data_IF_154480677144
#
_entry.id   IF_154480677144
#
_cell.length_a   1.000
_cell.length_b   1.000
_cell.length_c   1.000
_cell.angle_alpha   90.00
_cell.angle_beta   90.00
_cell.angle_gamma   90.00
#
_symmetry.space_group_name_H-M   'P 1'
#
loop_
_entity.id
_entity.type
_entity.pdbx_description
1 polymer ?
#
# COMPACT_ATOMS: atom_id res chain seq x y z
N UNK A 1 21.96 12.09 -15.74
CA UNK A 1 21.36 12.67 -17.19
C UNK A 1 22.61 13.23 -17.95
N UNK A 2 22.43 12.34 -18.85
CA UNK A 2 23.81 12.80 -20.20
C UNK A 2 22.88 12.58 -21.53
N UNK A 3 23.11 14.39 -22.11
CA UNK A 3 22.33 14.44 -23.36
C UNK A 3 24.07 14.46 -24.28
N UNK A 4 23.92 13.12 -25.27
CA UNK A 4 24.01 13.06 -26.37
C UNK A 4 23.33 13.29 -27.42
N UNK A 5 23.43 13.61 -28.78
CA UNK A 5 22.79 13.79 -29.82
C UNK A 5 21.66 13.42 -29.94
N UNK A 6 20.89 14.41 -29.06
CA UNK A 6 19.11 14.87 -29.31
C UNK A 6 18.95 13.72 -28.62
N UNK A 7 19.13 12.33 -28.11
CA UNK A 7 18.36 11.69 -27.66
C UNK A 7 18.55 11.57 -25.55
N UNK A 8 17.52 11.25 -25.34
CA UNK A 8 17.34 11.49 -23.38
C UNK A 8 17.48 9.90 -23.39
N UNK A 9 18.41 9.43 -22.42
CA UNK A 9 18.89 8.06 -21.69
C UNK A 9 18.35 8.40 -20.65
N UNK A 10 17.25 7.89 -20.44
CA UNK A 10 16.78 7.66 -18.80
C UNK A 10 17.35 6.66 -18.37
N UNK A 11 17.85 6.44 -17.27
CA UNK A 11 18.46 5.35 -16.77
C UNK A 11 17.69 5.21 -15.50
N UNK A 12 16.09 4.69 -15.85
CA UNK A 12 15.67 4.17 -14.50
C UNK A 12 16.03 2.86 -14.36
N UNK A 13 16.90 2.77 -12.86
CA UNK A 13 16.91 1.64 -12.01
C UNK A 13 15.84 1.52 -11.56
N UNK A 14 15.42 0.06 -12.10
CA UNK A 14 13.98 -0.49 -11.52
C UNK A 14 15.04 -1.30 -10.46
N UNK A 15 14.37 -1.09 -8.95
CA UNK A 15 14.30 -2.04 -8.21
C UNK A 15 14.01 -3.50 -8.46
N UNK A 16 14.97 -4.73 -8.02
CA UNK A 16 14.47 -5.90 -8.42
C UNK A 16 13.38 -6.17 -8.06
N UNK A 17 12.56 -6.88 -8.57
CA UNK A 17 11.45 -7.48 -7.97
C UNK A 17 11.20 -8.29 -6.52
N UNK A 18 10.63 -7.94 -5.91
CA UNK A 18 10.39 -9.02 -4.59
C UNK A 18 10.61 -10.19 -5.02
N UNK A 19 10.22 -10.94 -5.81
CA UNK A 19 9.88 -12.42 -6.67
C UNK A 19 11.78 -12.45 -6.71
N UNK A 20 12.69 -11.95 -7.33
CA UNK A 20 13.96 -12.13 -8.40
C UNK A 20 15.00 -11.82 -6.89
N UNK A 21 14.86 -11.14 -5.64
CA UNK A 21 15.52 -10.88 -4.64
C UNK A 21 15.67 -12.31 -3.69
N UNK A 22 14.37 -12.81 -4.06
CA UNK A 22 14.18 -14.32 -3.22
C UNK A 22 14.99 -15.62 -4.32
N UNK A 23 14.93 -15.19 -5.66
CA UNK A 23 15.59 -16.34 -6.40
C UNK A 23 16.59 -15.97 -6.44
N UNK A 24 17.52 -15.36 -6.28
CA UNK A 24 19.00 -14.93 -6.14
C UNK A 24 19.33 -14.36 -5.21
N UNK A 25 18.92 -14.73 -4.12
CA UNK A 25 19.42 -14.57 -2.80
C UNK A 25 20.60 -15.72 -2.45
N UNK A 26 21.92 -15.82 -2.35
CA UNK A 26 22.46 -16.42 -1.29
C UNK A 26 22.74 -16.29 -0.17
N UNK A 27 22.33 -17.93 0.38
CA UNK A 27 21.84 -17.71 1.33
C UNK A 27 22.37 -17.06 2.39
N UNK A 28 23.30 -16.56 2.70
CA UNK A 28 23.70 -15.05 3.37
C UNK A 28 23.14 -14.17 3.01
N UNK A 29 22.28 -13.86 3.31
CA UNK A 29 21.49 -12.69 3.19
C UNK A 29 22.27 -11.51 4.34
N UNK A 30 22.80 -10.53 3.70
CA UNK A 30 23.34 -9.80 4.81
C UNK A 30 22.23 -8.93 5.66
N UNK A 31 22.57 -8.81 7.44
CA UNK A 31 21.43 -8.66 7.90
C UNK A 31 21.25 -6.76 8.04
N UNK A 32 20.70 -6.67 6.69
CA UNK A 32 20.01 -5.21 6.62
C UNK A 32 19.36 -5.04 8.14
N UNK A 33 20.54 -4.78 8.99
CA UNK A 33 19.73 -4.46 10.30
C UNK A 33 19.29 -2.96 10.20
N UNK A 34 18.01 -2.78 9.46
CA UNK A 34 17.39 -2.00 9.62
C UNK A 34 16.08 -2.31 9.63
N UNK A 35 16.11 -3.37 11.41
CA UNK A 35 14.84 -3.38 12.13
C UNK A 35 14.63 -1.98 12.54
N UNK A 36 13.87 -0.80 12.31
CA UNK A 36 13.69 0.30 13.26
C UNK A 36 13.46 -0.16 14.65
N UNK A 37 14.20 0.20 15.55
CA UNK A 37 14.32 0.50 16.93
C UNK A 37 12.54 1.24 17.51
N UNK A 38 12.22 1.62 16.29
CA UNK A 38 10.51 2.33 16.79
C UNK A 38 9.20 1.32 16.21
N UNK A 39 8.32 1.29 16.37
CA UNK A 39 7.36 0.21 15.87
C UNK A 39 7.30 0.85 14.23
N UNK A 40 6.43 -0.47 13.94
CA UNK A 40 6.28 -0.16 12.12
C UNK A 40 4.75 0.63 11.74
N UNK A 41 4.82 1.25 10.96
CA UNK A 41 3.42 1.72 10.70
C UNK A 41 2.66 0.62 10.14
N UNK A 42 1.44 0.19 10.62
CA UNK A 42 0.29 -0.90 10.56
C UNK A 42 0.51 -0.79 8.81
N UNK A 43 0.38 -2.17 7.87
CA UNK A 43 0.37 -2.23 6.57
C UNK A 43 -1.09 -2.17 5.96
N UNK A 44 -1.83 -1.74 6.71
CA UNK A 44 -2.83 -1.08 6.06
C UNK A 44 -3.01 0.52 5.93
N UNK A 45 -2.12 1.22 6.89
CA UNK A 45 -1.64 2.56 6.36
C UNK A 45 -0.38 2.92 5.23
N UNK A 46 0.02 1.94 4.91
CA UNK A 46 1.38 1.97 4.13
C UNK A 46 0.53 1.71 2.86
N UNK A 47 -0.27 0.40 2.33
CA UNK A 47 -1.21 -0.26 1.46
C UNK A 47 -2.10 1.33 0.57
N UNK A 48 -2.97 1.98 2.17
CA UNK A 48 -3.78 2.98 1.24
C UNK A 48 -2.59 4.42 0.78
N UNK A 49 -1.79 4.41 1.40
CA UNK A 49 -0.69 5.52 0.67
C UNK A 49 0.02 5.00 -0.37
N UNK A 50 0.23 3.94 -0.83
CA UNK A 50 0.34 3.18 -1.77
C UNK A 50 -0.79 3.76 -3.08
N UNK A 51 -2.10 3.42 -2.85
CA UNK A 51 -3.29 3.74 -3.27
C UNK A 51 -3.27 5.06 -3.76
N UNK A 52 -3.02 6.01 -2.93
CA UNK A 52 -2.88 7.42 -2.93
C UNK A 52 -1.94 7.74 -4.58
N UNK A 53 -0.67 7.21 -3.76
CA UNK A 53 0.73 7.56 -4.93
C UNK A 53 -0.06 6.87 -5.96
N UNK A 54 -0.52 5.89 -6.36
CA UNK A 54 -0.94 5.55 -7.66
C UNK A 54 -2.11 6.43 -8.44
N UNK A 55 -3.07 6.33 -7.35
CA UNK A 55 -3.70 7.62 -7.90
C UNK A 55 -3.11 8.52 -8.66
N UNK A 56 -2.31 9.19 -7.79
CA UNK A 56 -2.10 10.76 -8.06
C UNK A 56 -1.00 10.26 -9.31
N UNK A 57 -0.12 9.32 -9.99
CA UNK A 57 0.42 9.04 -10.94
C UNK A 57 -0.14 8.49 -12.03
N UNK A 58 -1.60 8.49 -11.97
CA UNK A 58 -2.38 8.18 -13.02
C UNK A 58 -3.11 9.51 -13.36
N UNK A 59 -2.92 10.40 -12.40
CA UNK A 59 -4.03 11.99 -12.14
C UNK A 59 -2.53 12.74 -13.02
N UNK A 60 -1.60 12.37 -12.94
CA UNK A 60 -0.49 13.25 -13.65
C UNK A 60 -0.29 12.43 -14.88
N UNK A 61 -0.81 11.23 -15.43
CA UNK A 61 -0.41 10.96 -16.35
C UNK A 61 1.36 10.38 -16.62
N UNK A 62 1.73 10.14 -15.74
CA UNK A 62 2.64 9.05 -15.51
C UNK A 62 2.77 7.57 -15.84
N UNK A 63 1.36 7.25 -15.12
CA UNK A 63 0.60 6.18 -15.72
C UNK A 63 -0.88 6.08 -16.60
N UNK A 64 -0.53 4.92 -17.58
CA UNK A 64 -2.17 5.45 -18.95
C UNK A 64 -3.21 4.86 -17.78
N UNK A 65 -2.89 3.37 -17.12
CA UNK A 65 -3.94 2.61 -16.98
C UNK A 65 -3.05 1.72 -16.01
N UNK A 66 -3.57 0.59 -15.25
CA UNK A 66 -3.70 -0.22 -13.77
C UNK A 66 -2.57 -1.39 -14.32
N UNK A 67 -2.50 -1.42 -15.77
CA UNK A 67 -1.45 -2.06 -16.77
C UNK A 67 -0.05 -2.05 -16.59
N UNK A 68 -0.39 0.03 -16.80
CA UNK A 68 1.24 0.55 -16.67
C UNK A 68 1.89 1.07 -15.16
N UNK A 69 1.22 0.83 -14.14
CA UNK A 69 0.84 1.26 -12.64
C UNK A 69 1.45 -0.43 -12.50
N UNK A 70 1.27 -1.80 -12.81
CA UNK A 70 2.08 -3.10 -12.64
C UNK A 70 2.94 -3.14 -12.90
N UNK A 71 3.44 -2.67 -14.27
CA UNK A 71 4.47 -2.89 -14.69
C UNK A 71 5.67 -2.00 -13.99
N UNK A 72 5.25 -0.33 -13.55
CA UNK A 72 6.13 -0.05 -12.82
C UNK A 72 6.58 -0.08 -11.23
N UNK A 73 5.59 -0.68 -10.97
CA UNK A 73 5.60 -1.65 -9.59
C UNK A 73 5.90 -2.98 -9.66
N UNK A 74 6.26 -3.25 -10.64
CA UNK A 74 6.68 -5.15 -10.82
C UNK A 74 5.74 -6.15 -9.87
N UNK A 75 4.54 -5.70 -9.96
CA UNK A 75 3.30 -6.37 -9.61
C UNK A 75 2.08 -6.76 -10.59
N UNK A 76 1.68 -7.92 -10.49
CA UNK A 76 0.22 -8.45 -11.08
C UNK A 76 -0.44 -7.30 -11.06
N UNK A 77 -1.35 -7.08 -12.06
CA UNK A 77 -2.56 -6.12 -12.25
C UNK A 77 -3.72 -6.07 -11.41
N UNK A 78 -4.36 -7.90 -10.43
CA UNK A 78 -4.27 -7.71 -9.72
C UNK A 78 -4.54 -7.25 -8.11
N UNK A 79 -3.44 -7.48 -8.15
CA UNK A 79 -2.69 -6.69 -6.76
C UNK A 79 -2.93 -4.87 -7.08
N UNK A 80 -2.76 -4.14 -8.41
CA UNK A 80 -2.92 -3.21 -8.28
C UNK A 80 -4.59 -2.94 -8.03
N UNK A 81 -5.24 -3.69 -8.85
CA UNK A 81 -6.59 -3.32 -8.32
C UNK A 81 -7.34 -3.70 -6.88
N UNK A 82 -6.56 -4.39 -6.41
CA UNK A 82 -6.80 -4.89 -4.92
C UNK A 82 -6.19 -3.31 -4.19
N UNK A 83 -5.46 -2.97 -4.40
CA UNK A 83 -4.42 -1.79 -3.86
C UNK A 83 -5.45 -0.43 -4.08
N UNK A 84 -5.70 -0.07 -5.05
CA UNK A 84 -6.84 1.27 -5.66
C UNK A 84 -8.39 1.20 -5.27
N UNK A 85 -8.78 -0.17 -4.88
CA UNK A 85 -10.12 -0.13 -4.22
C UNK A 85 -10.19 0.31 -2.73
N UNK A 86 -8.80 0.67 -2.55
CA UNK A 86 -8.71 1.46 -1.28
C UNK A 86 -8.87 3.21 -1.25
N UNK A 87 -9.05 3.35 -2.41
CA UNK A 87 -9.21 4.68 -2.60
C UNK A 87 -10.72 5.17 -2.68
N UNK A 88 -11.51 3.99 -2.98
CA UNK A 88 -13.10 4.44 -2.79
C UNK A 88 -13.79 4.21 -1.28
N UNK A 89 -12.95 4.47 -0.08
CA UNK A 89 -12.79 4.48 0.92
C UNK A 89 -13.51 6.27 0.95
N UNK A 90 -14.41 6.04 2.02
CA UNK A 90 -15.01 7.50 2.50
C UNK A 90 -13.73 8.06 2.83
N UNK A 91 -13.69 9.21 2.89
CA UNK A 91 -12.17 10.30 2.85
C UNK A 91 -11.86 10.15 4.35
N UNK A 92 -12.86 10.26 5.20
CA UNK A 92 -12.65 10.58 6.60
C UNK A 92 -12.19 8.92 7.68
N UNK A 93 -12.50 7.84 6.58
CA UNK A 93 -11.70 6.62 7.19
C UNK A 93 -10.57 6.47 6.38
N UNK A 94 -9.90 7.19 5.45
CA UNK A 94 -9.20 6.81 4.97
C UNK A 94 -8.01 8.15 5.57
N UNK A 95 -8.45 9.08 6.36
CA UNK A 95 -7.54 9.84 6.87
C UNK A 95 -7.27 9.56 8.33
N UNK A 96 -8.44 8.54 8.41
CA UNK A 96 -8.27 7.80 10.22
C UNK A 96 -7.12 6.56 9.70
N UNK A 97 -7.23 5.70 8.78
CA UNK A 97 -6.19 5.15 8.69
C UNK A 97 -4.87 5.87 8.81
N UNK A 98 -4.85 6.85 7.75
CA UNK A 98 -3.14 6.96 7.68
C UNK A 98 -2.90 7.87 8.70
N UNK A 99 -3.33 8.27 9.66
CA UNK A 99 -3.05 8.91 10.85
C UNK A 99 -3.06 7.82 11.82
N UNK A 100 -2.83 6.33 11.77
CA UNK A 100 -2.58 5.52 12.53
C UNK A 100 -1.27 5.60 12.81
N UNK A 101 -0.52 5.52 14.51
CA UNK A 101 0.38 5.27 14.93
C UNK A 101 1.05 4.00 14.75
N UNK A 102 2.27 4.32 14.82
CA UNK A 102 3.44 2.74 14.75
C UNK A 102 2.93 2.00 15.49
N UNK A 103 2.65 0.86 15.47
CA UNK A 103 2.04 -0.28 16.43
C UNK A 103 3.62 -1.50 16.34
N UNK A 104 4.00 -2.30 17.77
CA UNK A 104 4.47 -3.01 17.79
C UNK A 104 4.19 -4.66 16.79
N UNK A 105 5.62 -4.67 15.96
CA UNK A 105 5.18 -6.04 14.88
C UNK A 105 4.65 -4.78 13.50
N UNK A 106 4.06 -3.98 13.79
CA UNK A 106 3.46 -3.27 12.12
C UNK A 106 1.97 -4.21 11.73
N UNK A 107 1.66 -4.86 13.37
CA UNK A 107 -0.03 -5.35 13.12
C UNK A 107 -0.69 -4.71 13.62
N UNK A 108 -1.89 -4.13 13.09
CA UNK A 108 -3.18 -3.67 13.51
C UNK A 108 -3.86 -4.44 13.41
N UNK A 109 -4.85 -4.26 14.49
CA UNK A 109 -6.16 -5.34 14.16
C UNK A 109 -7.39 -5.47 12.71
N UNK A 110 -7.36 -4.29 12.42
CA UNK A 110 -7.92 -4.40 11.04
C UNK A 110 -7.26 -5.27 9.76
N UNK A 111 -7.56 -5.98 9.02
CA UNK A 111 -7.01 -6.56 8.00
C UNK A 111 -6.92 -4.96 6.55
N UNK A 112 -6.23 -5.48 5.79
CA UNK A 112 -6.60 -4.93 4.37
C UNK A 112 -7.77 -5.30 3.68
N UNK A 113 -7.98 -6.75 3.50
CA UNK A 113 -9.27 -7.73 3.38
C UNK A 113 -10.30 -6.96 3.79
N UNK A 114 -9.95 -6.79 4.94
CA UNK A 114 -11.59 -5.84 5.84
C UNK A 114 -11.85 -4.51 5.32
N UNK A 115 -10.60 -3.33 4.99
CA UNK A 115 -10.77 -2.36 4.17
C UNK A 115 -11.52 -2.54 3.01
N UNK A 116 -10.62 -3.57 2.31
CA UNK A 116 -11.26 -3.39 0.68
C UNK A 116 -13.21 -4.21 1.14
N UNK A 117 -13.33 -4.90 2.09
CA UNK A 117 -14.79 -5.07 2.06
C UNK A 117 -15.54 -3.62 2.52
N UNK A 118 -14.96 -2.68 3.32
CA UNK A 118 -15.54 -1.91 3.75
C UNK A 118 -15.95 -1.34 2.30
N UNK A 119 -14.54 -0.70 1.39
CA UNK A 119 -14.16 -0.02 0.25
C UNK A 119 -15.34 -0.65 -0.90
N UNK A 120 -16.14 -1.46 -0.81
CA UNK A 120 -17.03 -2.19 -1.75
C UNK A 120 -18.30 -1.56 -1.45
N UNK A 121 -18.38 -1.04 -0.22
CA UNK A 121 -19.86 -0.61 0.05
C UNK A 121 -20.42 0.49 -1.12
N UNK A 122 -21.63 0.60 -1.27
CA UNK A 122 -21.70 1.93 -2.52
C UNK A 122 -21.82 2.85 -1.83
N UNK A 123 -22.07 3.20 -0.45
CA UNK A 123 -22.43 4.60 0.15
C UNK A 123 -21.85 4.57 1.59
N UNK A 124 -21.17 5.91 1.83
CA UNK A 124 -20.08 6.43 2.14
C UNK A 124 -21.07 6.12 3.73
N UNK A 125 -21.99 6.33 4.45
CA UNK A 125 -22.88 6.00 5.44
C UNK A 125 -22.33 4.47 6.00
N UNK A 126 -22.53 3.63 4.93
CA UNK A 126 -22.76 2.17 5.46
C UNK A 126 -21.21 1.53 5.48
N UNK A 127 -20.00 2.54 5.13
CA UNK A 127 -19.11 2.50 4.91
C UNK A 127 -18.43 2.67 6.35
N UNK A 128 -19.00 4.20 6.70
CA UNK A 128 -18.56 4.69 8.27
C UNK A 128 -19.28 3.53 9.28
N UNK A 129 -20.70 2.99 9.27
CA UNK A 129 -20.97 2.30 9.85
C UNK A 129 -19.92 0.59 10.48
N UNK A 130 -19.65 0.52 8.98
CA UNK A 130 -19.12 -0.62 9.09
C UNK A 130 -17.45 -0.85 9.76
N UNK A 131 -17.09 0.43 9.52
CA UNK A 131 -15.65 0.92 10.30
C UNK A 131 -15.85 0.94 11.54
N UNK A 132 -17.18 1.82 12.53
CA UNK A 132 -17.20 1.82 13.54
C UNK A 132 -17.39 0.45 14.30
N UNK A 133 -18.05 -0.65 13.83
CA UNK A 133 -18.37 -1.73 14.55
C UNK A 133 -16.76 -2.32 14.43
N UNK A 134 -16.11 -2.45 13.00
CA UNK A 134 -14.86 -3.49 13.66
C UNK A 134 -14.10 -2.52 14.35
N UNK A 135 -14.44 -1.42 14.68
CA UNK A 135 -13.22 -0.81 15.89
C UNK A 135 -13.72 -1.20 16.99
N UNK A 136 -15.09 -1.35 17.48
CA UNK A 136 -15.73 -1.64 18.32
C UNK A 136 -15.49 -3.18 18.88
N UNK A 137 -15.61 -3.80 17.97
CA UNK A 137 -14.69 -5.45 18.02
C UNK A 137 -13.41 -5.84 18.13
N UNK A 138 -12.74 -4.98 18.14
CA UNK A 138 -11.30 -4.69 17.97
C UNK A 138 -11.28 -4.88 19.53
N UNK A 139 -11.54 -3.52 19.81
CA UNK A 139 -11.39 -3.05 21.23
C UNK A 139 -12.12 -4.41 22.46
N UNK A 140 -13.19 -4.73 22.06
CA UNK A 140 -13.60 -5.92 22.53
C UNK A 140 -12.72 -7.23 22.84
N UNK A 141 -12.00 -7.48 21.93
CA UNK A 141 -11.28 -8.60 21.37
C UNK A 141 -9.60 -8.66 22.44
N UNK A 142 -9.43 -6.74 22.17
CA UNK A 142 -8.46 -7.12 23.48
C UNK A 142 -8.27 -6.74 24.95
N UNK A 143 -9.63 -7.67 25.52
CA UNK A 143 -9.75 -7.80 26.62
C UNK A 143 -9.93 -8.94 27.11
N UNK A 144 -8.95 -9.94 26.19
CA UNK A 144 -8.33 -11.24 26.94
C UNK A 144 -7.69 -11.64 27.56
#
# INVERSE_FOLDING_TARGET
MKIQNGRFEVTVQLRPSVRDVYRTAPSAAPPMAFAPKHGQLPRITQVLALAIQFQEMLDRGEARNYADLARLGCVCRERISQVMALTWLAPDIQEAVLRLTEVPGGRYPISEGTLRKIAQLPRWESQRHQWQRQKIEDAAGCSS
#
